data_IF_131494788646
#
_entry.id   IF_131494788646
#
_cell.length_a   1.000
_cell.length_b   1.000
_cell.length_c   1.000
_cell.angle_alpha   90.00
_cell.angle_beta   90.00
_cell.angle_gamma   90.00
#
_symmetry.space_group_name_H-M   'P 1'
#
loop_
_entity.id
_entity.type
_entity.pdbx_description
1 polymer ?
#
# COMPACT_ATOMS: atom_id res chain seq x y z
N UNK A 1 -41.64 -8.62 -35.47
CA UNK A 1 -42.29 -7.73 -34.05
C UNK A 1 -40.92 -8.29 -32.95
N UNK A 2 -40.10 -7.32 -32.86
CA UNK A 2 -39.16 -7.60 -31.88
C UNK A 2 -39.50 -6.51 -30.64
N UNK A 3 -39.73 -7.11 -29.31
CA UNK A 3 -40.04 -6.32 -28.19
C UNK A 3 -38.68 -6.22 -27.84
N UNK A 4 -38.25 -4.95 -27.86
CA UNK A 4 -37.03 -4.12 -27.16
C UNK A 4 -37.06 -4.27 -25.69
N UNK A 5 -36.68 -4.87 -24.79
CA UNK A 5 -37.15 -4.83 -22.97
C UNK A 5 -36.05 -3.39 -23.21
N UNK A 6 -36.75 -2.42 -22.56
CA UNK A 6 -36.32 -1.15 -21.96
C UNK A 6 -35.58 -1.51 -20.46
N UNK A 7 -34.77 -2.17 -20.08
CA UNK A 7 -34.38 -1.84 -18.36
C UNK A 7 -34.03 -0.62 -17.78
N UNK A 8 -34.46 -0.60 -16.73
CA UNK A 8 -34.59 1.04 -15.88
C UNK A 8 -33.48 1.25 -15.74
N UNK A 9 -33.18 2.52 -16.56
CA UNK A 9 -31.96 3.26 -16.37
C UNK A 9 -31.74 4.32 -14.93
N UNK A 10 -33.08 4.25 -14.77
CA UNK A 10 -33.67 5.62 -13.93
C UNK A 10 -32.99 4.69 -11.95
N UNK A 11 -32.74 4.05 -11.83
CA UNK A 11 -32.33 3.24 -10.39
C UNK A 11 -30.55 3.82 -10.77
N UNK A 12 -30.18 3.96 -11.43
CA UNK A 12 -28.54 4.22 -11.57
C UNK A 12 -28.36 5.59 -11.34
N UNK A 13 -28.98 6.67 -11.87
CA UNK A 13 -29.11 7.79 -11.84
C UNK A 13 -29.33 7.93 -10.35
N UNK A 14 -30.68 7.71 -9.38
CA UNK A 14 -30.68 8.00 -8.59
C UNK A 14 -30.08 7.60 -7.21
N UNK A 15 -29.62 6.76 -7.12
CA UNK A 15 -28.13 6.15 -6.67
C UNK A 15 -27.00 7.10 -7.22
N UNK A 16 -26.36 7.06 -8.00
CA UNK A 16 -25.22 8.27 -8.21
C UNK A 16 -25.59 10.03 -7.84
N UNK A 17 -26.71 10.40 -7.87
CA UNK A 17 -27.24 12.09 -7.16
C UNK A 17 -27.26 11.62 -5.74
N UNK A 18 -27.97 10.73 -5.31
CA UNK A 18 -28.02 10.40 -3.29
C UNK A 18 -26.17 10.16 -2.37
N UNK A 19 -25.25 9.29 -3.47
CA UNK A 19 -23.75 9.60 -3.23
C UNK A 19 -23.13 11.26 -3.81
N UNK A 20 -23.33 11.60 -4.70
CA UNK A 20 -23.05 13.23 -5.07
C UNK A 20 -23.48 13.80 -3.98
N UNK A 21 -24.41 13.79 -3.18
CA UNK A 21 -25.32 15.11 -2.11
C UNK A 21 -24.37 14.34 -1.08
N UNK A 22 -24.29 13.06 -0.56
CA UNK A 22 -23.54 12.34 0.66
C UNK A 22 -22.14 13.51 0.83
N UNK A 23 -20.99 13.00 -0.33
CA UNK A 23 -20.05 13.06 -0.74
C UNK A 23 -20.00 14.97 -0.87
N UNK A 24 -21.12 15.92 -1.09
CA UNK A 24 -20.96 17.14 -1.09
C UNK A 24 -21.03 17.50 0.56
N UNK A 25 -22.05 17.05 0.95
CA UNK A 25 -22.32 17.07 2.52
C UNK A 25 -21.08 16.61 3.75
N UNK A 26 -20.35 15.77 3.18
CA UNK A 26 -19.02 15.51 4.01
C UNK A 26 -18.27 16.05 3.67
N UNK A 27 -17.88 16.77 2.35
CA UNK A 27 -16.95 17.71 2.13
C UNK A 27 -17.53 18.78 2.71
N UNK A 28 -18.48 19.73 2.72
CA UNK A 28 -18.86 20.64 3.46
C UNK A 28 -18.83 20.38 5.35
N UNK A 29 -19.10 19.40 5.38
CA UNK A 29 -18.56 19.28 6.82
C UNK A 29 -17.06 19.33 7.36
N UNK A 30 -16.52 18.85 6.38
CA UNK A 30 -14.94 18.94 6.79
C UNK A 30 -14.59 20.17 6.73
N UNK A 31 -14.96 21.14 5.74
CA UNK A 31 -14.62 22.27 5.30
C UNK A 31 -15.15 23.46 6.68
N UNK A 32 -16.21 23.30 7.32
CA UNK A 32 -16.75 23.85 8.31
C UNK A 32 -16.12 23.24 9.65
N UNK A 33 -15.95 21.82 10.01
CA UNK A 33 -14.62 21.56 11.15
C UNK A 33 -13.24 22.23 11.00
N UNK A 34 -12.66 22.48 9.89
CA UNK A 34 -11.54 23.08 9.37
C UNK A 34 -11.20 24.58 9.74
N UNK A 35 -12.15 25.20 9.96
CA UNK A 35 -12.62 26.91 10.04
C UNK A 35 -13.31 26.54 11.70
N UNK A 36 -13.97 25.28 12.11
CA UNK A 36 -14.32 25.41 13.69
C UNK A 36 -13.28 25.36 14.74
N UNK A 37 -12.22 24.17 14.22
CA UNK A 37 -11.22 23.97 14.79
C UNK A 37 -9.78 24.04 13.99
N UNK A 38 -9.04 25.63 14.11
CA UNK A 38 -8.07 25.73 13.17
C UNK A 38 -6.84 25.06 13.72
N UNK A 39 -6.67 25.35 15.55
CA UNK A 39 -5.25 24.79 15.43
C UNK A 39 -5.37 23.45 15.51
N UNK A 40 -5.90 22.54 16.02
CA UNK A 40 -6.21 21.30 15.48
C UNK A 40 -5.47 20.87 14.33
N UNK A 41 -6.60 21.22 13.15
CA UNK A 41 -6.24 21.24 12.30
C UNK A 41 -4.93 21.28 11.30
N UNK A 42 -4.20 22.85 11.89
CA UNK A 42 -2.67 22.72 11.51
C UNK A 42 -2.29 21.87 12.40
N UNK A 43 -2.24 21.35 13.53
CA UNK A 43 -1.71 20.48 14.38
C UNK A 43 -1.75 19.00 13.55
N UNK A 44 -2.84 18.25 12.94
CA UNK A 44 -2.88 17.32 12.59
C UNK A 44 -2.29 17.28 11.09
N UNK A 45 -2.07 18.06 10.22
CA UNK A 45 -1.41 18.80 9.08
C UNK A 45 -0.26 18.42 8.90
N UNK A 46 0.51 19.20 10.13
CA UNK A 46 1.78 19.05 10.11
C UNK A 46 2.49 18.11 11.06
N UNK A 47 1.72 17.13 11.71
CA UNK A 47 1.78 15.88 12.00
C UNK A 47 2.37 15.01 10.76
N UNK A 48 1.20 15.07 9.83
CA UNK A 48 1.47 14.16 8.48
C UNK A 48 2.64 14.91 7.74
N UNK A 49 2.84 16.04 7.99
CA UNK A 49 4.22 17.09 6.77
C UNK A 49 5.23 16.43 7.42
N UNK A 50 5.48 16.58 8.87
CA UNK A 50 6.44 16.23 9.35
C UNK A 50 6.97 14.72 9.32
N UNK A 51 5.93 13.92 9.16
CA UNK A 51 6.44 12.03 9.25
C UNK A 51 6.97 12.17 7.94
N UNK A 52 5.87 12.76 6.46
CA UNK A 52 6.62 12.75 5.38
C UNK A 52 7.98 13.19 5.14
N UNK A 53 8.09 14.12 5.44
CA UNK A 53 9.30 14.70 5.28
C UNK A 53 10.33 14.40 6.11
N UNK A 54 10.03 14.02 7.03
CA UNK A 54 11.12 13.24 8.27
C UNK A 54 11.78 12.12 8.25
N UNK A 55 10.64 11.18 7.30
CA UNK A 55 10.37 9.86 7.60
C UNK A 55 10.43 9.38 6.35
N UNK A 56 9.77 9.43 5.21
CA UNK A 56 9.13 9.06 3.96
C UNK A 56 10.18 9.11 3.13
N UNK A 57 10.65 10.83 2.57
CA UNK A 57 11.29 11.19 1.79
C UNK A 57 12.78 10.28 1.81
N UNK A 58 13.27 10.54 3.21
CA UNK A 58 14.55 10.32 3.17
C UNK A 58 14.35 8.63 2.74
N UNK A 59 13.80 7.62 3.76
CA UNK A 59 13.66 6.21 3.18
C UNK A 59 13.05 5.90 1.60
N UNK A 60 12.38 6.82 1.20
CA UNK A 60 11.39 6.06 -0.31
C UNK A 60 12.18 6.36 -1.05
N UNK A 61 12.55 8.18 -1.27
CA UNK A 61 13.09 8.54 -2.31
C UNK A 61 14.22 8.44 -3.30
N UNK A 62 15.07 7.50 -2.55
CA UNK A 62 15.95 6.97 -3.18
C UNK A 62 15.73 5.77 -3.84
N UNK A 63 14.84 5.14 -3.03
CA UNK A 63 14.95 3.39 -3.23
C UNK A 63 13.90 3.89 -5.14
N UNK A 64 12.86 5.08 -5.07
CA UNK A 64 12.13 5.50 -5.80
C UNK A 64 12.62 5.22 -6.77
N UNK A 65 13.97 6.73 -7.31
CA UNK A 65 14.79 6.83 -7.90
C UNK A 65 15.55 5.53 -8.61
N UNK A 66 16.42 4.90 -7.87
CA UNK A 66 17.04 3.72 -8.40
C UNK A 66 16.22 2.62 -8.64
N UNK A 67 15.16 2.18 -8.48
CA UNK A 67 14.26 1.50 -9.03
C UNK A 67 13.64 1.45 -10.33
N UNK A 68 13.24 3.04 -10.54
CA UNK A 68 13.02 3.45 -11.85
C UNK A 68 14.03 3.59 -12.84
N UNK A 69 15.12 3.73 -12.83
CA UNK A 69 16.28 3.55 -13.22
C UNK A 69 16.91 2.16 -13.36
N UNK A 70 16.23 1.19 -12.69
CA UNK A 70 16.42 -0.27 -12.69
C UNK A 70 15.41 -0.82 -13.84
N UNK A 71 14.94 0.01 -13.83
CA UNK A 71 13.15 -0.82 -14.54
C UNK A 71 13.54 -0.08 -15.92
N UNK A 72 13.86 1.25 -16.08
CA UNK A 72 13.80 1.62 -17.61
C UNK A 72 15.17 0.93 -18.01
N UNK A 73 16.10 1.05 -17.82
CA UNK A 73 17.80 0.22 -18.32
C UNK A 73 17.11 -0.93 -18.49
N UNK A 74 16.08 -1.64 -18.27
CA UNK A 74 15.63 -3.11 -18.05
C UNK A 74 16.97 -3.67 -17.18
N UNK A 75 17.25 -3.59 -16.14
CA UNK A 75 18.28 -4.34 -15.19
C UNK A 75 18.03 -4.94 -14.41
N UNK A 76 16.23 -4.86 -14.03
CA UNK A 76 15.82 -5.84 -13.16
C UNK A 76 16.53 -7.63 -13.15
N UNK A 77 16.70 -7.74 -14.28
CA UNK A 77 16.76 -9.05 -14.24
C UNK A 77 18.13 -9.34 -13.75
N UNK A 78 19.03 -8.31 -13.94
CA UNK A 78 20.20 -9.03 -13.23
C UNK A 78 20.39 -8.96 -11.92
N UNK A 79 19.92 -7.83 -11.56
CA UNK A 79 19.38 -7.68 -9.98
C UNK A 79 19.59 -9.09 -9.31
N UNK A 80 18.48 -9.82 -9.47
CA UNK A 80 17.86 -11.01 -8.95
C UNK A 80 17.79 -12.26 -9.25
N UNK A 81 19.12 -11.95 -10.41
CA UNK A 81 20.15 -13.45 -10.68
C UNK A 81 20.57 -14.60 -9.83
N UNK A 82 21.09 -13.77 -8.57
CA UNK A 82 20.72 -14.53 -7.54
C UNK A 82 19.73 -15.44 -6.38
N UNK A 83 18.77 -14.82 -6.54
CA UNK A 83 17.05 -14.73 -5.89
C UNK A 83 16.37 -15.10 -6.64
N UNK A 84 16.21 -15.53 -7.71
CA UNK A 84 15.32 -15.84 -8.82
C UNK A 84 14.91 -17.44 -8.83
N UNK A 85 15.98 -18.13 -9.18
CA UNK A 85 16.26 -19.69 -9.08
C UNK A 85 15.21 -20.32 -7.75
N UNK A 86 15.50 -19.52 -7.01
CA UNK A 86 14.59 -19.72 -5.68
C UNK A 86 13.44 -19.43 -5.87
N UNK A 87 13.11 -18.13 -5.53
CA UNK A 87 11.78 -17.18 -5.29
C UNK A 87 10.69 -17.38 -6.32
N UNK A 88 11.78 -17.67 -7.84
CA UNK A 88 10.42 -17.83 -9.58
C UNK A 88 10.33 -18.93 -9.09
N UNK A 89 10.95 -20.20 -8.73
CA UNK A 89 10.26 -21.21 -8.61
C UNK A 89 9.37 -21.34 -8.02
N UNK A 90 9.42 -20.68 -6.54
CA UNK A 90 9.13 -21.01 -4.90
C UNK A 90 7.21 -20.24 -5.28
N UNK A 91 7.15 -18.86 -6.35
CA UNK A 91 6.06 -18.23 -6.47
C UNK A 91 5.29 -17.96 -8.00
N UNK A 92 6.15 -19.03 -8.86
CA UNK A 92 5.86 -19.08 -10.37
C UNK A 92 5.98 -17.90 -11.11
N UNK A 93 7.03 -16.68 -10.44
CA UNK A 93 7.26 -15.56 -11.41
C UNK A 93 7.99 -15.55 -11.94
N UNK A 94 7.77 -14.58 -12.95
CA UNK A 94 9.45 -13.94 -13.83
C UNK A 94 9.97 -13.00 -13.10
N UNK A 95 11.49 -13.19 -14.18
CA UNK A 95 12.38 -12.16 -12.87
C UNK A 95 12.12 -10.69 -12.46
N UNK A 96 11.14 -10.27 -13.32
CA UNK A 96 10.27 -8.98 -12.48
C UNK A 96 9.54 -9.31 -11.89
N UNK A 97 9.30 -10.48 -11.51
CA UNK A 97 8.09 -10.74 -10.58
C UNK A 97 8.90 -10.66 -9.54
N UNK A 98 10.18 -11.50 -9.71
CA UNK A 98 10.96 -11.59 -8.46
C UNK A 98 11.43 -10.32 -7.92
N UNK A 99 11.86 -9.71 -8.89
CA UNK A 99 12.10 -8.01 -8.28
C UNK A 99 11.18 -7.34 -7.89
N UNK A 100 10.18 -6.90 -8.03
CA UNK A 100 9.13 -6.79 -7.40
C UNK A 100 9.16 -7.13 -6.14
N UNK A 101 8.98 -8.86 -5.89
CA UNK A 101 8.73 -9.19 -4.16
C UNK A 101 10.18 -8.72 -3.48
N UNK A 102 11.28 -8.26 -3.77
CA UNK A 102 12.42 -8.00 -3.38
C UNK A 102 12.59 -6.84 -2.58
N UNK A 103 11.85 -5.79 -3.81
CA UNK A 103 12.11 -4.33 -3.21
C UNK A 103 10.79 -4.46 -2.69
N UNK A 104 9.41 -4.83 -3.28
CA UNK A 104 8.53 -4.82 -2.17
C UNK A 104 8.65 -4.48 -0.74
N UNK A 105 9.36 -6.28 -0.33
CA UNK A 105 9.42 -6.48 1.27
C UNK A 105 10.97 -5.43 1.85
N UNK A 106 11.57 -5.35 0.66
CA UNK A 106 13.04 -3.94 1.88
C UNK A 106 12.38 -2.29 1.13
N UNK A 107 11.35 -2.15 0.24
CA UNK A 107 11.12 -0.86 0.65
C UNK A 107 10.44 -0.84 1.42
N UNK A 108 8.87 -1.50 1.61
CA UNK A 108 7.60 -0.97 2.16
C UNK A 108 6.54 -0.39 1.17
N UNK A 109 5.61 0.02 1.85
CA UNK A 109 4.10 0.72 1.09
C UNK A 109 4.85 2.19 0.76
N UNK A 110 4.39 2.19 -0.23
CA UNK A 110 3.97 2.02 -1.68
C UNK A 110 4.96 1.42 -2.89
N UNK A 111 6.08 1.11 -2.57
CA UNK A 111 6.62 0.59 -3.77
C UNK A 111 6.21 -0.79 -4.21
N UNK A 112 6.05 -1.86 -3.40
CA UNK A 112 5.79 -2.51 -4.17
C UNK A 112 4.80 -2.86 -4.97
N UNK A 113 3.73 -1.82 -4.79
CA UNK A 113 2.28 -1.32 -5.50
C UNK A 113 2.98 -0.29 -7.15
N UNK A 114 4.01 0.36 -6.69
CA UNK A 114 4.64 1.35 -7.54
C UNK A 114 5.25 -0.13 -8.92
N UNK A 115 6.38 -0.66 -7.99
CA UNK A 115 7.20 -1.46 -9.32
C UNK A 115 6.43 -2.25 -9.81
N UNK A 116 5.55 -2.46 -9.19
CA UNK A 116 4.19 -3.16 -10.33
C UNK A 116 3.32 -2.46 -11.25
N UNK A 117 2.92 -1.16 -11.12
CA UNK A 117 2.22 -0.39 -11.74
C UNK A 117 3.25 0.10 -13.10
N UNK A 118 4.97 0.39 -12.88
CA UNK A 118 5.66 0.67 -13.75
C UNK A 118 6.22 -0.41 -14.65
N UNK A 119 6.48 -1.65 -13.94
CA UNK A 119 6.61 -2.64 -14.98
C UNK A 119 4.75 -3.60 -15.63
N UNK A 120 4.09 -3.42 -15.69
CA UNK A 120 2.78 -3.32 -16.27
C UNK A 120 2.77 -2.13 -17.37
N UNK A 121 2.97 -0.95 -16.95
CA UNK A 121 3.11 -0.06 -18.10
C UNK A 121 4.32 -0.53 -19.07
N UNK A 122 5.43 -0.86 -18.82
CA UNK A 122 6.47 -0.95 -19.80
C UNK A 122 6.25 -2.57 -20.48
N UNK A 123 4.92 -3.20 -20.10
CA UNK A 123 4.63 -4.46 -20.72
C UNK A 123 5.65 -5.74 -20.21
N UNK A 124 6.07 -5.51 -18.78
CA UNK A 124 7.16 -6.36 -18.96
C UNK A 124 6.73 -7.65 -17.46
N UNK A 125 5.55 -7.50 -16.92
CA UNK A 125 4.93 -8.07 -16.24
C UNK A 125 2.95 -8.31 -16.67
N UNK A 126 3.07 -9.61 -16.48
CA UNK A 126 1.44 -9.81 -17.12
C UNK A 126 0.14 -8.98 -16.03
N UNK A 127 -0.78 -8.73 -16.19
CA UNK A 127 -1.91 -8.27 -15.67
C UNK A 127 -2.04 -9.06 -14.17
N UNK A 128 -1.86 -10.56 -14.94
CA UNK A 128 -2.53 -12.01 -13.78
C UNK A 128 -1.34 -11.75 -12.87
N UNK A 129 0.23 -11.65 -13.30
CA UNK A 129 1.59 -12.10 -12.29
C UNK A 129 1.08 -10.56 -11.20
N UNK A 130 1.18 -9.35 -11.89
CA UNK A 130 1.14 -8.04 -11.34
C UNK A 130 -0.02 -8.04 -10.27
N UNK A 131 -0.75 -8.30 -10.15
CA UNK A 131 -2.38 -9.17 -9.30
C UNK A 131 -1.98 -9.66 -8.42
N UNK A 132 -1.35 -11.26 -8.77
CA UNK A 132 -0.72 -11.76 -7.85
C UNK A 132 0.11 -11.27 -7.36
N UNK A 133 1.22 -10.57 -7.65
CA UNK A 133 2.43 -9.59 -6.79
C UNK A 133 1.69 -9.01 -5.68
N UNK A 134 0.50 -7.76 -5.81
CA UNK A 134 0.10 -6.51 -5.11
C UNK A 134 -0.89 -7.28 -3.74
N UNK A 135 -0.77 -9.01 -4.27
CA UNK A 135 -1.71 -10.00 -2.87
C UNK A 135 -1.00 -10.23 -1.56
N UNK A 136 0.44 -9.92 -1.98
CA UNK A 136 1.37 -10.45 -0.40
C UNK A 136 2.76 -9.32 -0.67
N UNK A 137 2.81 -8.70 -1.75
CA UNK A 137 4.59 -7.63 -1.79
C UNK A 137 4.39 -6.57 -1.56
N UNK A 138 3.18 -5.54 -0.75
CA UNK A 138 3.26 -4.09 -0.93
C UNK A 138 2.68 -4.11 0.66
N UNK A 139 3.85 -4.23 1.78
CA UNK A 139 3.67 -4.64 3.15
C UNK A 139 4.31 -2.83 3.84
N UNK A 140 4.76 -3.21 4.87
CA UNK A 140 5.39 -1.92 5.69
C UNK A 140 7.23 -2.51 5.44
N UNK A 141 7.86 -1.28 5.46
CA UNK A 141 9.38 -1.62 4.86
C UNK A 141 9.89 -1.87 6.38
N UNK A 142 11.58 -3.28 6.72
CA UNK A 142 11.73 -3.25 7.50
C UNK A 142 12.37 -2.65 7.98
N UNK A 143 13.34 -1.04 7.65
CA UNK A 143 14.04 -0.20 8.28
C UNK A 143 12.65 0.42 8.66
N UNK A 144 11.76 1.11 8.34
CA UNK A 144 10.71 1.76 9.17
C UNK A 144 9.87 1.09 10.38
N UNK A 145 10.15 -0.30 10.28
CA UNK A 145 9.80 -1.15 11.40
C UNK A 145 10.51 -1.42 12.56
N UNK A 146 11.38 -1.37 12.30
CA UNK A 146 12.56 -1.72 13.28
C UNK A 146 12.89 -0.17 13.86
N UNK A 147 13.34 0.78 12.91
CA UNK A 147 13.75 2.09 13.59
C UNK A 147 12.23 2.75 13.73
N UNK A 148 11.39 2.78 13.45
CA UNK A 148 10.29 3.13 14.12
C UNK A 148 8.86 2.76 15.19
N UNK A 149 9.01 1.59 14.18
CA UNK A 149 7.42 0.73 14.91
C UNK A 149 8.00 0.21 16.47
N UNK A 150 9.15 -0.15 16.30
CA UNK A 150 9.28 -1.46 17.12
C UNK A 150 10.04 -0.25 18.25
N UNK A 151 10.16 0.73 18.66
CA UNK A 151 11.13 1.76 19.64
C UNK A 151 9.48 2.52 20.05
N UNK A 152 8.77 2.74 19.31
CA UNK A 152 6.75 3.47 19.56
C UNK A 152 6.28 2.54 20.42
N UNK A 153 6.46 1.36 19.58
CA UNK A 153 5.69 0.16 21.05
C UNK A 153 6.29 -0.06 21.91
N UNK A 154 7.75 0.23 21.98
CA UNK A 154 8.27 -0.52 22.68
C UNK A 154 8.38 -2.01 23.27
N UNK A 155 8.32 -2.38 22.11
CA UNK A 155 9.09 -4.19 21.68
C UNK A 155 10.45 -4.13 22.57
N UNK A 156 10.22 -5.46 23.59
CA UNK A 156 11.52 -5.93 23.82
C UNK A 156 12.26 -6.95 23.16
N UNK A 157 10.90 -7.27 22.08
CA UNK A 157 11.46 -8.48 21.29
C UNK A 157 11.15 -8.92 20.49
N UNK A 158 11.73 -7.60 19.47
CA UNK A 158 10.99 -7.75 18.23
C UNK A 158 11.25 -8.68 16.90
N UNK A 159 11.78 -10.07 17.13
CA UNK A 159 12.15 -11.14 16.55
C UNK A 159 10.58 -11.89 15.96
N UNK A 160 9.93 -12.30 17.12
CA UNK A 160 8.83 -12.50 16.42
C UNK A 160 7.77 -11.88 15.54
N UNK A 161 6.92 -10.58 16.25
CA UNK A 161 6.66 -9.37 15.69
C UNK A 161 7.04 -9.14 14.13
N UNK A 162 8.69 -9.15 14.29
CA UNK A 162 9.46 -9.34 12.88
C UNK A 162 9.26 -10.62 11.96
N UNK A 163 8.99 -11.13 12.38
CA UNK A 163 8.54 -12.78 11.50
C UNK A 163 7.37 -13.11 11.35
N UNK A 164 6.30 -12.23 11.93
CA UNK A 164 4.90 -12.53 11.92
C UNK A 164 4.93 -11.36 10.50
N UNK A 165 5.11 -9.94 10.87
CA UNK A 165 5.13 -9.12 9.83
C UNK A 165 5.82 -9.55 8.24
N UNK A 166 6.80 -10.29 8.20
CA UNK A 166 7.79 -10.68 6.82
C UNK A 166 7.11 -12.02 6.15
N UNK A 167 7.29 -13.14 7.42
CA UNK A 167 7.03 -14.11 7.08
C UNK A 167 5.43 -14.95 6.75
N UNK A 168 4.24 -13.94 7.28
CA UNK A 168 3.35 -14.45 7.04
C UNK A 168 2.59 -13.77 5.22
N UNK A 169 3.37 -12.93 5.16
CA UNK A 169 2.94 -12.46 4.04
C UNK A 169 3.65 -13.31 2.74
N UNK A 170 4.60 -13.75 3.00
CA UNK A 170 5.56 -14.92 2.23
C UNK A 170 4.67 -16.29 2.10
N UNK A 171 4.49 -16.57 3.16
CA UNK A 171 3.85 -17.71 3.29
C UNK A 171 2.36 -17.72 2.71
N UNK A 172 1.75 -16.93 2.82
CA UNK A 172 0.22 -16.53 2.57
C UNK A 172 0.56 -16.33 0.95
N UNK A 173 1.47 -15.46 0.12
CA UNK A 173 1.75 -15.14 -1.34
C UNK A 173 2.04 -16.83 -1.92
N UNK A 174 2.78 -18.04 -0.86
CA UNK A 174 2.67 -19.17 -1.57
C UNK A 174 1.20 -19.87 -1.26
N UNK A 175 0.68 -19.44 -0.34
CA UNK A 175 -0.30 -20.16 -0.38
C UNK A 175 -1.26 -19.80 -1.71
N UNK A 176 -1.73 -18.44 -2.00
CA UNK A 176 -2.54 -17.94 -3.17
C UNK A 176 -1.70 -18.50 -4.12
N UNK A 177 -0.66 -18.36 -4.65
CA UNK A 177 -0.07 -18.91 -5.97
C UNK A 177 -1.17 -20.93 -6.05
N UNK A 178 -1.01 -21.73 -5.05
CA UNK A 178 -1.42 -23.00 -4.91
C UNK A 178 -3.01 -23.03 -5.29
N UNK A 179 -3.16 -21.98 -5.17
CA UNK A 179 -4.89 -21.68 -5.59
C UNK A 179 -5.15 -22.43 -6.52
N UNK A 180 -6.52 -23.04 -7.07
CA UNK A 180 -6.89 -23.69 -8.08
C UNK A 180 -6.92 -22.50 -9.15
N UNK A 181 -6.67 -22.63 -10.59
CA UNK A 181 -7.11 -21.44 -11.37
C UNK A 181 -5.52 -20.73 -11.92
N UNK A 182 -4.62 -20.85 -11.18
CA UNK A 182 -3.36 -20.40 -11.25
C UNK A 182 -2.21 -21.02 -11.26
N UNK A 183 -1.79 -21.37 -12.61
CA UNK A 183 -0.32 -22.58 -13.03
C UNK A 183 0.78 -21.13 -13.01
N UNK A 184 1.49 -21.52 -13.07
CA UNK A 184 2.87 -21.08 -13.06
C UNK A 184 3.30 -20.84 -14.09
N UNK A 185 2.86 -21.61 -15.44
CA UNK A 185 3.31 -21.39 -16.87
C UNK A 185 2.71 -20.16 -17.41
N UNK A 186 1.29 -19.94 -16.59
CA UNK A 186 -0.17 -18.74 -17.53
C UNK A 186 1.10 -17.23 -16.93
N UNK A 187 1.50 -17.06 -15.67
CA UNK A 187 2.06 -15.58 -15.48
C UNK A 187 3.07 -15.33 -16.23
N UNK A 188 4.29 -16.14 -16.59
CA UNK A 188 5.42 -16.23 -17.52
C UNK A 188 5.25 -16.26 -18.77
N UNK A 189 4.43 -16.52 -19.50
CA UNK A 189 3.96 -16.87 -20.82
C UNK A 189 3.33 -16.08 -21.43
N UNK A 190 2.10 -15.15 -20.65
CA UNK A 190 1.20 -13.51 -21.80
C UNK A 190 2.61 -12.48 -21.96
N UNK A 191 3.87 -12.69 -21.59
CA UNK A 191 4.95 -11.46 -21.80
C UNK A 191 5.00 -11.79 -23.42
N UNK A 192 4.83 -11.01 -24.16
CA UNK A 192 5.31 -10.77 -25.68
C UNK A 192 6.39 -10.28 -25.24
N UNK A 193 7.66 -10.33 -25.04
CA UNK A 193 8.86 -9.56 -24.57
C UNK A 193 8.77 -8.33 -25.70
N UNK A 194 8.34 -7.13 -25.53
CA UNK A 194 8.41 -5.92 -26.34
C UNK A 194 9.90 -5.63 -25.28
N UNK A 195 10.94 -6.03 -25.90
CA UNK A 195 12.25 -5.15 -25.96
C UNK A 195 11.86 -3.47 -26.03
N UNK A 196 11.80 -3.17 -25.42
CA UNK A 196 11.05 -1.50 -24.92
C UNK A 196 12.62 -0.83 -24.84
N UNK A 197 12.85 -0.36 -25.91
CA UNK A 197 14.23 0.29 -25.86
C UNK A 197 14.95 0.80 -24.66
N UNK A 198 15.85 0.14 -23.81
CA UNK A 198 16.48 0.92 -22.76
C UNK A 198 16.92 2.45 -23.12
N UNK A 199 16.22 3.20 -22.20
CA UNK A 199 16.52 4.11 -22.07
C UNK A 199 18.59 4.65 -21.89
N UNK A 200 18.91 5.64 -22.34
CA UNK A 200 20.62 6.07 -21.68
C UNK A 200 20.62 6.59 -20.76
N UNK A 201 21.47 5.94 -19.80
CA UNK A 201 22.07 6.25 -18.38
C UNK A 201 21.23 7.79 -18.21
N UNK A 202 21.75 8.75 -18.41
CA UNK A 202 21.05 10.45 -18.22
C UNK A 202 19.41 10.40 -18.11
N UNK A 203 18.72 9.76 -19.51
CA UNK A 203 17.43 9.92 -19.70
C UNK A 203 16.84 9.09 -18.75
N UNK A 204 17.24 7.86 -18.36
CA UNK A 204 16.47 6.90 -17.32
C UNK A 204 16.63 7.57 -15.60
N UNK A 205 18.00 8.44 -15.53
CA UNK A 205 18.18 9.09 -14.65
C UNK A 205 17.59 10.23 -14.03
N UNK A 206 17.20 11.31 -15.26
CA UNK A 206 16.39 12.23 -15.15
C UNK A 206 14.81 11.64 -14.89
N UNK A 207 14.26 11.01 -15.82
CA UNK A 207 13.08 10.21 -16.08
C UNK A 207 12.76 9.64 -14.56
N UNK A 208 13.47 9.22 -13.80
CA UNK A 208 13.18 8.17 -12.60
C UNK A 208 13.24 9.24 -11.51
N UNK A 209 14.02 10.53 -11.21
CA UNK A 209 14.17 11.86 -10.09
C UNK A 209 12.24 12.34 -10.39
N UNK A 210 12.16 12.75 -11.66
CA UNK A 210 10.89 13.27 -11.82
C UNK A 210 9.78 12.32 -11.33
N UNK A 211 9.59 11.25 -11.95
CA UNK A 211 9.03 10.22 -11.37
C UNK A 211 8.67 9.88 -9.76
N UNK A 212 10.15 9.70 -8.98
CA UNK A 212 10.19 9.89 -8.14
C UNK A 212 9.36 10.38 -7.32
N UNK A 213 10.04 12.01 -7.66
CA UNK A 213 9.50 13.04 -6.50
C UNK A 213 8.11 13.56 -6.98
N UNK A 214 7.39 13.08 -7.77
CA UNK A 214 6.00 13.07 -8.60
C UNK A 214 5.29 12.21 -7.56
N UNK A 215 6.08 10.69 -7.19
CA UNK A 215 5.38 9.85 -6.28
C UNK A 215 5.88 9.87 -4.66
N UNK A 216 6.22 10.79 -4.42
CA UNK A 216 7.08 10.85 -3.11
C UNK A 216 5.67 11.95 -2.73
N UNK A 217 6.06 12.89 -3.48
CA UNK A 217 4.83 14.12 -3.50
C UNK A 217 3.35 13.90 -3.38
N UNK A 218 2.57 12.93 -3.57
CA UNK A 218 1.46 12.32 -3.96
C UNK A 218 1.38 11.61 -2.43
N UNK A 219 2.69 10.69 -1.86
CA UNK A 219 2.34 10.39 -0.71
C UNK A 219 2.47 11.04 0.37
N UNK A 220 2.77 12.31 0.48
CA UNK A 220 3.14 13.32 1.69
C UNK A 220 1.38 13.47 1.32
N UNK A 221 1.07 14.22 0.26
CA UNK A 221 -0.45 14.77 0.02
C UNK A 221 -1.36 14.15 0.61
N UNK A 222 -1.17 12.57 1.20
CA UNK A 222 -2.19 11.66 0.96
C UNK A 222 -1.98 11.97 2.32
N UNK A 223 -1.06 11.30 3.26
CA UNK A 223 -0.68 11.68 4.81
C UNK A 223 -1.37 12.75 5.25
N UNK A 224 -1.02 13.54 5.01
CA UNK A 224 -1.37 15.05 5.58
C UNK A 224 -3.20 14.98 5.44
N UNK A 225 -3.72 14.66 4.30
CA UNK A 225 -5.05 14.43 3.89
C UNK A 225 -5.70 13.28 4.98
N UNK A 226 -5.19 12.53 4.89
CA UNK A 226 -5.71 11.43 5.87
C UNK A 226 -5.47 11.59 7.38
N UNK A 227 -4.42 12.54 8.15
CA UNK A 227 -4.25 12.60 9.04
C UNK A 227 -5.29 14.06 9.60
N UNK A 228 -5.41 15.03 8.41
CA UNK A 228 -6.46 15.77 8.77
C UNK A 228 -7.78 15.24 8.91
N UNK A 229 -8.23 14.01 8.37
CA UNK A 229 -9.31 13.51 8.70
C UNK A 229 -9.69 13.07 10.17
N UNK A 230 -8.42 13.04 10.74
CA UNK A 230 -8.98 12.84 12.72
C UNK A 230 -9.59 14.06 12.67
N UNK A 231 -9.73 14.73 12.47
CA UNK A 231 -10.91 16.05 13.45
C UNK A 231 -12.20 15.93 13.03
N UNK A 232 -12.81 14.75 12.48
CA UNK A 232 -14.46 14.32 12.05
C UNK A 232 -14.39 13.98 13.66
N UNK A 233 -13.77 13.44 14.39
CA UNK A 233 -14.16 12.79 15.93
C UNK A 233 -13.68 14.33 17.02
N UNK A 234 -13.63 14.70 16.74
CA UNK A 234 -12.98 16.29 17.60
C UNK A 234 -14.41 16.89 18.61
N UNK A 235 -15.77 16.69 17.64
CA UNK A 235 -17.31 17.04 17.83
C UNK A 235 -17.79 15.96 18.96
N UNK A 236 -17.03 14.62 18.46
CA UNK A 236 -17.56 13.34 19.62
C UNK A 236 -16.71 13.24 20.66
N UNK A 237 -16.48 14.03 21.72
CA UNK A 237 -15.73 13.90 23.02
C UNK A 237 -16.03 12.52 23.93
N UNK A 238 -17.29 11.99 23.80
CA UNK A 238 -17.77 11.02 24.78
C UNK A 238 -17.78 9.53 24.01
N UNK A 239 -16.52 9.60 22.99
CA UNK A 239 -15.99 8.47 22.01
C UNK A 239 -15.50 7.92 22.99
N UNK A 240 -15.32 5.59 23.29
CA UNK A 240 -14.32 5.19 23.94
C UNK A 240 -13.11 5.51 23.64
N UNK A 241 -12.02 5.44 24.03
CA UNK A 241 -10.55 5.86 23.62
C UNK A 241 -10.28 4.75 22.53
N UNK A 242 -10.85 3.40 22.84
CA UNK A 242 -9.97 1.71 21.99
C UNK A 242 -10.46 2.53 20.30
N UNK A 243 -12.22 2.50 20.28
CA UNK A 243 -12.35 3.39 18.93
C UNK A 243 -11.76 4.84 18.12
N UNK A 244 -11.56 5.58 19.12
CA UNK A 244 -10.60 6.77 18.64
C UNK A 244 -8.98 5.97 18.11
N UNK A 245 -8.70 5.02 19.14
CA UNK A 245 -7.56 4.45 18.02
C UNK A 245 -6.74 3.51 17.44
N UNK A 246 -8.27 2.67 17.22
CA UNK A 246 -8.69 2.13 16.34
C UNK A 246 -9.13 2.76 14.81
N UNK A 247 -9.83 3.74 14.68
CA UNK A 247 -10.20 4.67 13.83
C UNK A 247 -8.69 5.69 13.51
N UNK A 248 -7.93 6.05 14.47
CA UNK A 248 -6.48 6.82 13.69
C UNK A 248 -5.82 5.34 13.09
N UNK A 249 -5.43 4.51 14.03
CA UNK A 249 -5.04 3.54 12.82
C UNK A 249 -5.26 3.10 11.57
N UNK A 250 -6.38 2.92 11.33
CA UNK A 250 -7.45 2.64 9.96
C UNK A 250 -7.41 3.91 8.78
N UNK A 251 -7.70 5.17 9.54
CA UNK A 251 -7.03 6.35 8.59
C UNK A 251 -5.56 5.87 8.27
N UNK A 252 -5.11 6.40 9.13
CA UNK A 252 -2.92 6.23 8.61
C UNK A 252 -2.87 5.75 9.72
N UNK A 253 -2.15 4.79 9.15
CA UNK A 253 -1.20 3.65 10.33
C UNK A 253 -0.04 4.77 10.75
N UNK A 254 0.48 5.06 10.03
CA UNK A 254 2.18 5.89 10.54
C UNK A 254 1.58 6.80 11.66
N UNK A 255 0.60 7.49 11.88
CA UNK A 255 0.14 8.69 12.92
C UNK A 255 -0.40 7.68 14.07
N UNK A 256 -1.29 6.84 13.06
CA UNK A 256 -2.12 5.98 14.44
C UNK A 256 -0.53 5.27 14.74
N UNK A 257 0.25 4.66 14.83
CA UNK A 257 1.35 3.83 15.53
C UNK A 257 1.97 5.17 16.80
N UNK A 258 2.11 6.35 16.49
CA UNK A 258 2.66 7.42 17.23
C UNK A 258 1.80 7.88 18.06
N UNK A 259 0.20 8.09 18.02
CA UNK A 259 -0.68 8.17 18.82
C UNK A 259 -1.03 7.29 19.80
N UNK A 260 -0.91 6.30 19.11
CA UNK A 260 -1.65 5.15 20.04
C UNK A 260 -0.42 4.15 20.73
N UNK A 261 0.44 3.72 20.29
CA UNK A 261 1.32 3.22 20.00
C UNK A 261 1.97 2.72 21.63
N UNK A 262 1.66 3.26 22.21
CA UNK A 262 1.85 3.33 24.09
C UNK A 262 1.20 2.70 24.49
N UNK A 263 0.01 2.58 24.19
CA UNK A 263 -1.22 2.15 24.95
C UNK A 263 -1.85 0.99 24.57
N UNK A 264 -2.15 0.58 23.28
CA UNK A 264 -2.26 -0.38 22.85
C UNK A 264 -1.24 -1.19 21.85
N UNK A 265 -0.42 -1.68 21.99
CA UNK A 265 1.00 -2.24 20.89
C UNK A 265 0.17 -3.44 19.93
N UNK A 266 -0.39 -4.31 20.41
CA UNK A 266 -1.46 -4.96 19.59
C UNK A 266 -2.19 -4.85 18.57
N UNK A 267 -2.82 -3.44 19.05
CA UNK A 267 -3.89 -2.65 18.26
C UNK A 267 -3.31 -2.52 16.90
N UNK A 268 -2.09 -1.96 16.84
CA UNK A 268 -1.45 -1.53 16.39
C UNK A 268 -0.34 -2.28 15.49
N UNK A 269 -0.12 -3.50 16.03
CA UNK A 269 0.55 -4.65 15.18
C UNK A 269 -0.34 -5.63 14.26
N UNK A 270 -1.33 -5.64 14.65
CA UNK A 270 -2.42 -6.80 14.07
C UNK A 270 -3.02 -5.42 13.12
N UNK A 271 -3.18 -4.41 13.10
CA UNK A 271 -3.50 -2.88 11.76
C UNK A 271 -2.32 -3.14 10.65
N UNK A 272 -0.92 -3.28 11.39
CA UNK A 272 0.21 -2.71 10.60
C UNK A 272 -0.14 -3.78 9.06
N UNK A 273 -0.64 -4.61 8.80
CA UNK A 273 -0.54 -5.32 7.66
C UNK A 273 -1.75 -4.39 6.48
N UNK A 274 -2.78 -4.68 6.81
CA UNK A 274 -3.84 -3.44 6.45
C UNK A 274 -3.30 -1.97 5.88
N UNK A 275 -2.48 -1.28 7.00
CA UNK A 275 -1.56 -0.44 6.32
C UNK A 275 -2.24 1.42 6.51
N UNK A 276 -3.78 0.94 6.81
CA UNK A 276 -4.47 2.06 6.72
C UNK A 276 -5.27 2.68 5.62
N UNK A 277 -6.09 3.34 5.38
CA UNK A 277 -6.82 3.62 4.14
C UNK A 277 -5.99 4.82 3.08
N UNK A 278 -5.38 5.53 4.27
CA UNK A 278 -4.13 6.47 3.19
C UNK A 278 -3.15 5.29 2.44
N UNK A 279 -2.63 3.88 2.84
CA UNK A 279 -2.02 3.62 2.22
C UNK A 279 -2.80 2.50 1.04
N UNK A 280 -3.95 2.60 0.75
CA UNK A 280 -5.09 2.10 0.10
C UNK A 280 -4.75 3.23 -0.77
N UNK A 281 -5.28 4.60 -0.58
CA UNK A 281 -5.80 5.50 -1.68
C UNK A 281 -3.55 5.84 -2.16
N UNK A 282 -2.88 5.62 -1.79
CA UNK A 282 -1.52 5.36 -2.16
C UNK A 282 -1.49 4.06 -3.02
N UNK A 283 -1.64 2.86 -2.92
CA UNK A 283 -1.59 1.40 -3.78
C UNK A 283 -2.29 2.20 -4.81
N UNK A 284 -3.50 3.07 -4.69
CA UNK A 284 -4.49 3.43 -6.12
C UNK A 284 -3.53 4.14 -6.80
N UNK A 285 -3.14 5.37 -6.22
CA UNK A 285 -2.14 6.13 -7.10
C UNK A 285 -1.36 5.51 -7.78
N UNK A 286 -0.67 4.24 -7.26
CA UNK A 286 0.57 3.69 -8.10
C UNK A 286 0.14 2.91 -9.16
N UNK A 287 -1.19 2.28 -8.91
CA UNK A 287 -1.55 1.73 -10.47
C UNK A 287 -2.83 2.18 -11.08
N UNK A 288 -3.49 3.14 -10.82
CA UNK A 288 -4.68 4.27 -11.39
C UNK A 288 -4.50 4.18 -12.86
N UNK A 289 -3.16 3.94 -13.89
CA UNK A 289 -3.04 3.87 -14.92
C UNK A 289 -2.83 2.50 -15.52
N UNK A 290 -2.81 1.53 -14.98
CA UNK A 290 -3.00 0.40 -15.04
C UNK A 290 -4.44 -0.40 -15.16
N UNK A 291 -5.08 -1.88 -15.42
CA UNK A 291 -6.11 -2.43 -15.59
C UNK A 291 -6.18 -3.26 -13.67
N UNK A 292 -5.37 -2.50 -13.29
CA UNK A 292 -5.10 -3.59 -12.33
C UNK A 292 -6.47 -2.54 -10.95
N UNK A 293 -7.29 -3.88 -10.46
CA UNK A 293 -8.45 -3.29 -9.42
C UNK A 293 -7.60 -3.11 -8.12
N UNK A 294 -8.29 -2.21 -7.21
CA UNK A 294 -8.15 -2.49 -5.60
C UNK A 294 -8.57 -3.33 -5.22
N UNK A 295 -9.72 -3.81 -5.60
CA UNK A 295 -10.83 -4.44 -4.89
C UNK A 295 -9.90 -5.90 -4.17
N UNK A 296 -9.14 -6.93 -5.34
CA UNK A 296 -8.72 -7.79 -5.05
C UNK A 296 -7.35 -7.88 -4.10
N UNK A 297 -6.50 -6.26 -3.57
CA UNK A 297 -5.72 -6.14 -3.04
C UNK A 297 -6.29 -5.67 -1.56
N UNK A 298 -7.46 -4.91 -1.27
CA UNK A 298 -8.52 -4.83 -0.17
C UNK A 298 -8.67 -6.66 0.45
N UNK A 299 -8.75 -7.22 -0.46
CA UNK A 299 -9.34 -8.72 -0.08
C UNK A 299 -7.91 -9.23 0.76
N UNK A 300 -7.55 -9.76 0.18
CA UNK A 300 -5.88 -9.74 0.40
C UNK A 300 -5.44 -9.01 1.62
N UNK A 301 -5.31 -7.92 2.08
CA UNK A 301 -5.27 -7.05 3.08
C UNK A 301 -6.14 -7.25 4.29
N UNK A 302 -7.08 -7.37 4.31
CA UNK A 302 -7.82 -8.04 5.12
C UNK A 302 -7.59 -9.49 5.87
N UNK A 303 -7.72 -10.57 4.88
CA UNK A 303 -7.14 -11.72 5.04
C UNK A 303 -5.86 -11.64 6.08
N UNK A 304 -5.03 -11.26 5.39
CA UNK A 304 -3.76 -11.21 6.30
C UNK A 304 -3.61 -10.28 7.51
N UNK A 305 -4.31 -9.07 7.92
CA UNK A 305 -4.98 -8.99 8.85
C UNK A 305 -5.26 -9.41 9.60
N UNK A 306 -6.19 -10.17 9.81
CA UNK A 306 -7.47 -11.45 10.04
C UNK A 306 -5.88 -12.56 10.49
N UNK A 307 -5.25 -13.08 9.73
CA UNK A 307 -4.39 -14.28 10.65
C UNK A 307 -3.35 -13.50 11.18
N UNK A 308 -2.76 -12.17 10.79
CA UNK A 308 -1.92 -11.70 12.28
C UNK A 308 -2.55 -11.83 13.47
N UNK A 309 -3.79 -11.08 13.57
CA UNK A 309 -4.97 -11.12 14.69
C UNK A 309 -4.72 -12.52 15.75
N UNK A 310 -4.60 -13.00 14.55
CA UNK A 310 -4.90 -14.74 14.96
C UNK A 310 -4.05 -15.43 16.13
N UNK A 311 -1.92 -14.66 14.87
CA UNK A 311 -1.13 -15.04 15.21
C UNK A 311 -1.23 -14.52 16.95
N UNK A 312 -1.44 -13.34 17.11
CA UNK A 312 -1.16 -12.43 18.22
C UNK A 312 -2.12 -12.99 19.40
N UNK A 313 -3.59 -13.23 19.08
CA UNK A 313 -4.37 -13.82 19.94
C UNK A 313 -3.57 -14.87 20.73
N UNK A 314 -2.99 -15.76 19.81
CA UNK A 314 -2.65 -16.95 20.00
C UNK A 314 -1.34 -17.47 20.84
N UNK A 315 -0.51 -16.22 20.40
CA UNK A 315 0.73 -16.42 20.94
C UNK A 315 1.55 -14.94 21.74
N UNK A 316 0.69 -14.51 22.06
CA UNK A 316 1.11 -13.13 23.47
C UNK A 316 2.72 -13.00 23.45
N UNK A 317 2.77 -11.97 22.28
CA UNK A 317 4.27 -11.76 22.41
C UNK A 317 4.76 -10.96 23.31
N UNK A 318 4.01 -10.63 23.94
CA UNK A 318 4.86 -9.35 25.56
C UNK A 318 4.45 -10.05 26.99
#
# INVERSE_FOLDING_TARGET
>A
MLKTSAYPVKASTYSAKIQQMLLTALGVYLIVLLLAYPALSLEYASKGLVLWFNKMIPTLLPFMILSGIMIRMNLTHKCVGLFHPLLGRLYGTSPNGTYTILMGFLCGFPMGARIVGELLEAGRISRREGSFLLSFCNNIGPIYFLSFVVPMLRIRRPLLPFCIMYGLPLLYGMAVMRMPGRHSGDMASDVSFHQGQSLSLPAAVDASVVSGLTGIAKLGGYMVFFNLLNIVFVPFENLPALILRFYNCILEITSGIDRCGHFNPYLVLILLPFGGFSCFAQTYSMIQHTDLSLRPYLFHKLMQTGITALCYILWHPF
#
